data_IF_124308936100
#
_entry.id   IF_124308936100
#
_cell.length_a   1.000
_cell.length_b   1.000
_cell.length_c   1.000
_cell.angle_alpha   90.00
_cell.angle_beta   90.00
_cell.angle_gamma   90.00
#
_symmetry.space_group_name_H-M   'P 1'
#
loop_
_entity.id
_entity.type
_entity.pdbx_description
1 polymer ?
#
# COMPACT_ATOMS: atom_id res chain seq x y z
N UNK A 1 -11.67 72.50 -11.94
CA UNK A 1 -11.54 72.28 -13.30
C UNK A 1 -10.63 71.60 -13.17
N UNK A 2 -9.90 70.05 -12.67
CA UNK A 2 -8.98 69.16 -12.32
C UNK A 2 -8.25 69.28 -13.86
N UNK A 3 -6.86 69.78 -13.73
CA UNK A 3 -6.08 69.61 -14.76
C UNK A 3 -5.14 67.70 -14.79
N UNK A 4 -5.57 67.21 -16.10
CA UNK A 4 -5.21 65.91 -15.84
C UNK A 4 -3.72 65.89 -15.88
N UNK A 5 -2.73 66.91 -16.43
CA UNK A 5 -1.48 66.74 -16.48
C UNK A 5 -0.89 66.63 -15.90
N UNK A 6 -1.13 66.91 -14.20
CA UNK A 6 -0.61 66.72 -13.23
C UNK A 6 -0.17 65.42 -13.03
N UNK A 7 -1.04 64.18 -13.30
CA UNK A 7 -0.52 62.85 -13.08
C UNK A 7 0.52 62.36 -13.91
N UNK A 8 0.35 62.84 -15.29
CA UNK A 8 1.18 62.53 -16.27
C UNK A 8 2.92 62.98 -15.73
N UNK A 9 2.86 63.83 -15.73
CA UNK A 9 4.34 64.40 -14.90
C UNK A 9 4.78 63.48 -13.68
N UNK A 10 4.17 63.35 -12.58
CA UNK A 10 4.14 62.35 -11.45
C UNK A 10 4.78 60.80 -11.53
N UNK A 11 4.19 60.13 -12.67
CA UNK A 11 4.22 58.95 -13.18
C UNK A 11 5.74 58.54 -14.00
N UNK A 12 6.18 59.80 -14.55
CA UNK A 12 7.58 59.53 -15.00
C UNK A 12 8.77 60.29 -14.21
N UNK A 13 8.36 60.60 -13.10
CA UNK A 13 9.44 61.02 -12.31
C UNK A 13 9.65 59.79 -11.50
N UNK A 14 8.58 59.17 -10.65
CA UNK A 14 8.88 57.83 -9.83
C UNK A 14 9.42 56.60 -11.29
N UNK A 15 9.07 56.61 -12.52
CA UNK A 15 9.89 55.96 -13.33
C UNK A 15 10.87 56.00 -13.47
N UNK A 16 11.55 56.85 -13.46
CA UNK A 16 13.14 57.51 -13.48
C UNK A 16 13.68 57.08 -11.97
N UNK A 17 13.29 57.46 -10.88
CA UNK A 17 13.82 57.27 -9.56
C UNK A 17 13.89 56.05 -9.48
N UNK A 18 12.66 54.96 -10.08
CA UNK A 18 12.94 53.36 -9.88
C UNK A 18 13.92 52.84 -11.09
N UNK A 19 14.59 53.23 -11.68
CA UNK A 19 15.63 53.20 -12.67
C UNK A 19 16.75 53.04 -12.60
N UNK A 20 17.31 54.60 -12.03
CA UNK A 20 18.11 55.41 -11.20
C UNK A 20 18.69 53.80 -9.75
N UNK A 21 17.60 53.58 -9.12
CA UNK A 21 17.73 52.64 -8.00
C UNK A 21 17.98 51.34 -8.43
N UNK A 22 17.62 50.84 -9.73
CA UNK A 22 17.34 49.65 -10.16
C UNK A 22 18.64 49.51 -10.77
N UNK A 23 19.56 50.58 -11.14
CA UNK A 23 20.92 50.32 -11.98
C UNK A 23 22.01 50.46 -10.90
N UNK A 24 21.66 51.02 -9.76
CA UNK A 24 22.78 51.31 -8.56
C UNK A 24 22.23 50.14 -7.56
N UNK A 25 21.60 49.61 -7.39
CA UNK A 25 21.15 48.32 -6.59
C UNK A 25 21.70 46.90 -7.03
N UNK A 26 22.68 46.93 -8.08
CA UNK A 26 23.19 45.92 -8.59
C UNK A 26 24.77 45.84 -8.89
N UNK A 27 25.24 47.12 -8.24
CA UNK A 27 26.77 47.42 -8.42
C UNK A 27 27.99 46.47 -7.25
N UNK A 28 27.57 46.04 -6.29
CA UNK A 28 27.65 45.78 -4.68
C UNK A 28 27.50 44.36 -4.05
N UNK A 29 26.24 43.53 -4.71
CA UNK A 29 26.67 42.28 -4.45
C UNK A 29 27.85 41.70 -4.52
N UNK A 30 28.90 41.99 -4.55
CA UNK A 30 30.10 40.58 -4.33
C UNK A 30 29.40 39.45 -3.38
N UNK A 31 29.76 38.97 -5.46
CA UNK A 31 29.42 37.03 -5.11
C UNK A 31 30.39 36.41 -3.54
N UNK A 32 29.58 36.83 -3.02
CA UNK A 32 29.87 35.34 -2.22
C UNK A 32 29.30 34.52 -2.92
N UNK A 33 30.26 33.52 -3.52
CA UNK A 33 30.09 31.66 -3.83
C UNK A 33 30.03 31.90 -3.06
N UNK A 34 28.65 31.06 -2.27
CA UNK A 34 28.26 30.38 -1.72
C UNK A 34 28.73 28.78 -2.23
N UNK A 35 30.11 28.38 -2.02
CA UNK A 35 30.33 27.04 -2.11
C UNK A 35 29.08 26.63 -1.44
N UNK A 36 28.43 25.72 -2.16
CA UNK A 36 28.03 24.95 -1.54
C UNK A 36 28.57 24.18 -0.66
N UNK A 37 28.54 23.72 0.43
CA UNK A 37 29.02 22.87 0.69
C UNK A 37 28.15 21.83 0.66
N UNK A 38 28.98 21.02 0.08
CA UNK A 38 28.11 19.45 -0.41
C UNK A 38 28.15 19.28 0.90
N UNK A 39 26.38 19.40 1.68
CA UNK A 39 26.42 18.73 3.46
C UNK A 39 26.46 17.30 2.74
N UNK A 40 27.32 16.84 3.23
CA UNK A 40 27.83 15.01 3.30
C UNK A 40 26.61 14.55 3.75
N UNK A 41 25.76 14.19 2.33
CA UNK A 41 24.45 13.29 3.14
C UNK A 41 24.77 11.69 3.40
N UNK A 42 24.38 11.66 4.72
CA UNK A 42 23.35 12.16 5.54
C UNK A 42 23.91 12.58 6.23
N UNK A 43 23.60 13.95 6.52
CA UNK A 43 24.20 15.16 7.76
C UNK A 43 23.23 14.64 8.89
N UNK A 44 21.95 14.27 8.78
CA UNK A 44 21.03 13.76 10.08
C UNK A 44 20.57 12.20 9.96
N UNK A 45 19.90 11.22 10.98
CA UNK A 45 19.43 10.27 10.90
C UNK A 45 18.07 10.01 9.82
N UNK A 46 18.62 8.80 9.32
CA UNK A 46 18.02 8.46 8.00
C UNK A 46 16.76 7.39 8.88
N UNK A 47 15.39 7.40 8.16
CA UNK A 47 14.21 7.03 8.86
C UNK A 47 14.14 5.80 7.98
N UNK A 48 14.09 4.71 8.37
CA UNK A 48 13.79 3.69 7.57
C UNK A 48 12.38 3.34 8.00
N UNK A 49 11.33 3.35 7.03
CA UNK A 49 9.84 2.95 7.71
C UNK A 49 9.66 1.09 7.05
N UNK A 50 9.64 0.22 8.45
CA UNK A 50 9.40 -1.16 7.65
C UNK A 50 7.53 -1.82 8.19
N UNK A 51 6.42 -1.68 6.83
CA UNK A 51 5.23 -1.76 6.48
C UNK A 51 4.99 -2.82 8.16
N UNK A 52 5.55 -3.03 8.96
CA UNK A 52 5.22 -4.18 9.71
C UNK A 52 5.67 -4.62 11.07
N UNK A 53 5.11 -4.86 11.78
CA UNK A 53 5.14 -4.94 13.12
C UNK A 53 6.63 -5.45 13.79
N UNK A 54 7.13 -4.98 14.43
CA UNK A 54 8.77 -5.08 15.30
C UNK A 54 8.65 -6.81 15.37
N UNK A 55 9.92 -7.36 15.23
CA UNK A 55 10.16 -8.74 14.88
C UNK A 55 9.69 -9.66 14.16
N UNK A 56 9.14 -9.13 13.00
CA UNK A 56 8.65 -9.87 11.58
C UNK A 56 9.40 -10.01 10.73
N UNK A 57 9.91 -10.87 9.78
CA UNK A 57 10.84 -11.32 8.69
C UNK A 57 11.14 -9.52 8.29
N UNK A 58 10.13 -8.62 8.05
CA UNK A 58 11.09 -7.52 6.93
C UNK A 58 11.62 -7.00 8.73
N UNK A 59 11.21 -6.73 9.33
CA UNK A 59 11.78 -5.78 10.37
C UNK A 59 13.14 -6.52 11.25
N UNK A 60 13.44 -7.71 11.46
CA UNK A 60 14.34 -8.15 11.40
C UNK A 60 15.91 -8.46 10.03
N UNK A 61 15.23 -8.46 8.87
CA UNK A 61 16.00 -8.33 7.79
C UNK A 61 16.13 -6.74 8.02
N UNK A 62 16.09 -6.16 8.02
CA UNK A 62 16.32 -4.40 8.20
C UNK A 62 17.64 -4.74 9.47
N UNK A 63 17.19 -4.52 10.51
CA UNK A 63 17.52 -4.48 11.59
C UNK A 63 19.34 -5.17 11.41
N UNK A 64 19.03 -6.88 10.80
CA UNK A 64 20.45 -6.65 10.58
C UNK A 64 21.31 -6.27 9.47
N UNK A 65 20.60 -5.68 8.61
CA UNK A 65 21.28 -4.73 7.32
C UNK A 65 21.92 -3.65 8.14
N UNK A 66 21.03 -3.04 8.93
CA UNK A 66 21.56 -2.04 9.06
C UNK A 66 22.36 -1.58 10.77
N UNK A 67 22.23 -2.90 11.52
CA UNK A 67 23.69 -3.28 12.11
C UNK A 67 25.03 -3.46 11.57
N UNK A 68 24.69 -3.73 10.10
CA UNK A 68 25.92 -4.01 9.03
C UNK A 68 26.36 -2.86 9.13
N UNK A 69 25.61 -1.81 8.37
CA UNK A 69 25.97 -0.63 8.36
C UNK A 69 26.92 0.27 9.47
N UNK A 70 26.11 0.38 10.80
CA UNK A 70 27.10 0.79 11.73
C UNK A 70 28.16 -0.07 12.05
N UNK A 71 27.95 -1.45 11.70
CA UNK A 71 29.60 -1.73 12.12
C UNK A 71 30.72 -1.59 10.83
N UNK A 72 30.05 -0.91 9.41
CA UNK A 72 30.81 -0.73 8.20
C UNK A 72 31.54 0.63 8.69
N UNK A 73 31.05 1.38 9.86
CA UNK A 73 31.05 2.50 9.59
C UNK A 73 31.11 3.78 8.37
N UNK A 74 30.35 2.88 7.61
CA UNK A 74 30.29 3.37 6.43
C UNK A 74 29.43 5.12 5.97
N UNK A 75 28.45 4.91 7.27
CA UNK A 75 27.38 6.49 7.60
C UNK A 75 28.07 6.62 8.56
N UNK A 76 28.07 8.31 8.61
CA UNK A 76 28.54 8.91 10.03
C UNK A 76 27.05 9.31 10.76
N UNK A 77 26.07 9.17 10.16
CA UNK A 77 24.42 9.33 10.27
C UNK A 77 23.95 7.90 10.68
N UNK A 78 23.23 7.78 11.56
CA UNK A 78 22.46 5.93 11.51
C UNK A 78 21.71 6.09 10.69
N UNK A 79 20.96 4.95 10.29
CA UNK A 79 19.95 4.80 9.86
C UNK A 79 18.91 3.88 11.03
N UNK A 80 17.63 4.29 11.39
CA UNK A 80 16.48 4.09 12.31
C UNK A 80 15.98 3.50 12.04
N UNK A 81 15.67 2.43 11.97
CA UNK A 81 14.04 1.80 12.01
C UNK A 81 12.85 1.96 12.26
N UNK A 82 11.87 2.77 11.64
CA UNK A 82 10.86 3.14 12.43
C UNK A 82 9.43 1.97 11.62
N UNK A 83 8.47 1.14 12.89
CA UNK A 83 7.56 0.05 12.36
C UNK A 83 6.83 1.09 12.04
N UNK A 84 5.83 0.75 10.98
CA UNK A 84 4.50 1.76 10.47
C UNK A 84 3.70 0.43 9.68
N UNK A 85 3.37 -0.70 11.02
CA UNK A 85 2.43 -1.42 10.61
C UNK A 85 1.12 -1.18 9.83
N UNK A 86 0.11 -2.25 9.20
CA UNK A 86 -1.59 -2.17 9.22
C UNK A 86 -1.35 -1.92 7.24
N UNK A 87 -2.68 -2.41 7.37
CA UNK A 87 -3.29 -3.13 5.66
C UNK A 87 -2.41 -3.66 4.67
N UNK A 88 -1.80 -5.03 5.22
CA UNK A 88 -0.84 -5.36 4.78
C UNK A 88 0.72 -4.69 4.03
N UNK A 89 0.86 -3.68 4.79
CA UNK A 89 2.31 -2.76 4.94
C UNK A 89 1.86 -1.64 3.77
N UNK A 90 0.69 -1.10 3.17
CA UNK A 90 0.11 -0.25 2.58
C UNK A 90 0.17 1.27 3.50
N UNK A 91 -0.23 1.36 4.59
CA UNK A 91 -0.03 2.17 5.71
C UNK A 91 1.69 2.78 5.56
N UNK A 92 2.36 2.05 5.72
CA UNK A 92 3.83 2.79 5.67
C UNK A 92 4.33 2.84 4.51
N UNK A 93 3.72 2.33 3.33
CA UNK A 93 4.39 2.48 2.14
C UNK A 93 4.32 3.80 1.32
N UNK A 94 2.69 4.13 2.00
CA UNK A 94 1.71 5.02 1.58
C UNK A 94 2.35 6.44 2.28
N UNK A 95 3.02 6.34 3.37
CA UNK A 95 3.69 6.97 4.22
C UNK A 95 4.90 7.76 3.63
N UNK A 96 5.78 6.84 3.11
CA UNK A 96 7.24 6.97 2.56
C UNK A 96 6.67 7.77 0.93
N UNK A 97 5.95 7.13 0.28
CA UNK A 97 5.37 7.43 -1.03
C UNK A 97 5.05 9.03 -0.91
N UNK A 98 4.56 9.50 -0.10
CA UNK A 98 4.16 10.86 -0.05
C UNK A 98 5.10 11.76 1.13
N UNK A 99 6.35 11.25 1.64
CA UNK A 99 7.40 11.70 2.37
C UNK A 99 8.41 13.00 1.04
N UNK A 100 8.61 14.16 1.94
CA UNK A 100 9.83 15.04 1.20
C UNK A 100 10.56 14.02 0.40
N UNK A 101 11.23 13.99 -1.27
CA UNK A 101 12.02 13.58 -1.81
C UNK A 101 13.32 13.45 -1.48
N UNK A 102 13.16 13.69 -0.11
CA UNK A 102 15.13 14.43 0.13
C UNK A 102 15.73 13.21 0.89
N UNK A 103 15.84 11.71 0.10
CA UNK A 103 16.21 10.83 1.28
C UNK A 103 16.26 10.54 2.51
N UNK A 104 15.78 11.08 3.48
CA UNK A 104 15.74 10.91 4.78
C UNK A 104 14.41 10.28 5.62
N UNK A 105 13.27 9.97 4.40
CA UNK A 105 12.41 8.65 5.22
C UNK A 105 12.56 7.98 3.60
N UNK A 106 12.84 6.67 3.78
CA UNK A 106 12.65 5.30 2.75
C UNK A 106 12.14 4.29 3.44
N UNK A 107 11.85 3.45 2.59
CA UNK A 107 11.29 2.46 2.54
C UNK A 107 11.63 1.00 2.88
N UNK A 108 11.65 0.05 3.56
CA UNK A 108 12.36 -1.33 3.30
C UNK A 108 10.84 -2.01 3.24
N UNK A 109 11.29 -2.93 2.48
CA UNK A 109 9.01 -3.15 1.77
C UNK A 109 9.94 -4.55 0.72
N UNK A 110 9.51 -5.76 1.07
CA UNK A 110 9.26 -6.53 -0.11
C UNK A 110 8.77 -6.19 -1.17
N UNK A 111 8.45 -8.04 -2.03
CA UNK A 111 7.64 -7.87 -3.28
C UNK A 111 5.83 -7.06 -2.86
N UNK A 112 5.74 -6.85 -1.78
CA UNK A 112 4.28 -5.87 -1.02
C UNK A 112 3.79 -4.77 -2.36
N UNK A 113 4.64 -4.61 -2.37
CA UNK A 113 4.85 -3.13 -3.16
C UNK A 113 4.02 -3.49 -4.90
N UNK A 114 4.48 -4.46 -5.06
CA UNK A 114 3.76 -4.97 -6.61
C UNK A 114 2.14 -5.64 -6.24
N UNK A 115 2.05 -6.19 -5.02
CA UNK A 115 1.22 -7.23 -4.88
C UNK A 115 -0.73 -6.25 -4.41
N UNK A 116 0.01 -5.35 -3.54
CA UNK A 116 -0.93 -4.38 -3.05
C UNK A 116 -1.45 -3.70 -4.32
N UNK A 117 -0.63 -3.07 -5.34
CA UNK A 117 -1.47 -2.86 -6.73
C UNK A 117 -2.41 -3.46 -7.24
N UNK A 118 -1.82 -5.00 -7.50
CA UNK A 118 -1.95 -6.35 -8.11
C UNK A 118 -3.68 -6.76 -7.42
N UNK A 119 -3.73 -6.46 -6.43
CA UNK A 119 -5.11 -6.93 -5.94
C UNK A 119 -5.47 -5.54 -5.62
N UNK A 120 -5.14 -4.49 -5.90
CA UNK A 120 -6.68 -3.03 -6.04
C UNK A 120 -6.71 -2.91 -4.74
N UNK A 121 -5.60 -2.87 -3.56
CA UNK A 121 -5.21 -2.31 -2.31
C UNK A 121 -4.54 -0.71 -2.26
N UNK A 122 -4.20 -0.72 -3.53
CA UNK A 122 -3.40 1.09 -3.50
C UNK A 122 -3.66 1.15 -4.97
N UNK A 123 -3.64 2.08 -5.60
CA UNK A 123 -3.61 2.81 -6.30
C UNK A 123 -2.50 3.03 -7.11
N UNK A 124 -1.29 2.42 -6.72
CA UNK A 124 0.11 2.67 -7.19
C UNK A 124 0.96 1.52 -6.90
N UNK A 125 1.99 1.45 -7.37
CA UNK A 125 2.79 0.63 -7.84
C UNK A 125 4.09 0.87 -7.25
N UNK A 126 5.66 -0.20 -8.07
CA UNK A 126 6.62 0.71 -7.48
C UNK A 126 7.02 1.70 -7.74
N UNK A 127 6.82 2.21 -9.38
CA UNK A 127 6.31 3.39 -10.06
C UNK A 127 6.45 4.51 -9.58
N UNK A 128 6.09 4.51 -8.14
CA UNK A 128 5.54 5.59 -7.49
C UNK A 128 6.42 6.05 -6.51
N UNK A 129 7.82 5.15 -6.55
CA UNK A 129 8.48 5.24 -5.76
C UNK A 129 10.57 5.60 -6.65
N UNK A 130 10.92 5.61 -6.17
CA UNK A 130 12.80 5.86 -6.67
C UNK A 130 13.43 4.51 -5.97
N UNK A 131 13.85 3.23 -6.73
CA UNK A 131 14.35 2.29 -6.25
C UNK A 131 15.69 2.42 -6.13
N UNK A 132 16.29 1.94 -4.63
CA UNK A 132 17.70 2.07 -3.95
C UNK A 132 17.87 0.72 -4.50
N UNK A 133 17.73 -0.51 -3.42
CA UNK A 133 18.64 -1.68 -3.61
C UNK A 133 17.50 -2.94 -3.36
N UNK A 134 17.69 -3.92 -4.13
CA UNK A 134 17.45 -4.77 -2.96
C UNK A 134 18.61 -5.70 -2.53
N UNK A 135 18.12 -5.99 -1.17
CA UNK A 135 19.23 -6.60 -0.22
C UNK A 135 18.74 -8.14 0.00
N UNK A 136 18.23 -8.61 -0.28
CA UNK A 136 18.14 -10.45 0.37
C UNK A 136 16.88 -10.57 -0.54
N UNK A 137 16.63 -12.23 -0.72
CA UNK A 137 16.04 -13.04 -0.98
C UNK A 137 15.94 -14.02 -0.18
N UNK A 138 14.32 -14.33 0.07
CA UNK A 138 13.96 -15.81 0.66
C UNK A 138 13.17 -16.91 -0.18
N UNK A 139 13.61 -18.32 -0.01
CA UNK A 139 13.03 -18.87 -0.22
C UNK A 139 11.99 -19.29 -0.06
N UNK A 140 10.22 -19.79 -0.53
CA UNK A 140 9.33 -20.11 -0.34
C UNK A 140 8.91 -21.65 -0.12
N UNK A 141 8.35 -22.14 1.20
CA UNK A 141 7.84 -23.37 1.30
C UNK A 141 6.30 -23.42 1.42
N UNK A 142 5.74 -23.95 1.27
CA UNK A 142 4.18 -24.48 0.99
C UNK A 142 4.30 -25.49 1.99
N UNK A 143 3.11 -25.50 2.97
CA UNK A 143 3.62 -26.14 4.83
C UNK A 143 2.39 -26.32 4.72
N UNK A 144 2.13 -27.61 5.45
CA UNK A 144 0.46 -28.00 6.05
C UNK A 144 0.86 -28.41 7.53
N UNK A 145 0.08 -29.27 8.40
CA UNK A 145 0.00 -29.57 9.27
C UNK A 145 0.82 -30.95 9.15
N UNK A 146 1.23 -31.61 10.37
CA UNK A 146 2.30 -32.95 9.89
C UNK A 146 1.13 -34.19 9.70
N UNK A 147 -0.29 -34.25 10.32
CA UNK A 147 -1.33 -35.05 10.27
C UNK A 147 -2.22 -35.01 9.02
N UNK A 148 -1.66 -33.93 8.41
CA UNK A 148 -2.40 -33.55 7.18
C UNK A 148 -2.33 -34.29 6.16
N UNK A 149 -3.86 -34.74 5.38
CA UNK A 149 -4.01 -36.16 4.38
C UNK A 149 -3.16 -35.93 3.20
N UNK A 150 -2.82 -34.54 2.81
CA UNK A 150 -2.10 -34.34 1.15
C UNK A 150 -0.37 -34.33 1.90
N UNK A 151 -0.46 -35.62 1.01
CA UNK A 151 0.97 -36.54 1.01
C UNK A 151 1.92 -35.43 0.28
N UNK A 152 1.59 -34.80 -0.75
CA UNK A 152 2.94 -34.03 -1.49
C UNK A 152 1.72 -32.38 -2.58
N UNK A 153 2.57 -31.82 -3.16
CA UNK A 153 1.92 -31.01 -3.74
C UNK A 153 0.87 -31.18 -4.91
N UNK A 154 1.14 -32.29 -5.47
CA UNK A 154 0.11 -33.12 -6.46
C UNK A 154 -0.99 -33.45 -5.90
N UNK A 155 -1.05 -34.19 -4.92
CA UNK A 155 -2.52 -34.97 -4.28
C UNK A 155 -3.13 -33.34 -3.64
N UNK A 156 -2.31 -32.17 -3.29
CA UNK A 156 -3.21 -31.27 -3.08
C UNK A 156 -4.00 -30.23 -4.25
N UNK A 157 -2.74 -30.40 -4.88
CA UNK A 157 -3.62 -29.67 -6.40
C UNK A 157 -4.78 -30.70 -7.54
N UNK A 158 -4.69 -31.95 -7.33
CA UNK A 158 -5.51 -32.64 -7.71
C UNK A 158 -6.82 -32.41 -7.05
N UNK A 159 -6.77 -33.03 -5.38
CA UNK A 159 -7.38 -32.30 -4.70
C UNK A 159 -8.98 -31.14 -5.01
N UNK A 160 -7.89 -30.26 -5.24
CA UNK A 160 -8.57 -28.13 -5.10
C UNK A 160 -9.33 -28.36 -6.66
N UNK A 161 -8.40 -29.17 -7.97
CA UNK A 161 -8.87 -29.14 -9.44
C UNK A 161 -10.12 -29.96 -9.27
N UNK A 162 -10.38 -31.42 -8.67
CA UNK A 162 -11.47 -32.15 -8.55
C UNK A 162 -12.50 -31.27 -7.41
N UNK A 163 -12.48 -30.52 -6.87
CA UNK A 163 -13.17 -30.02 -5.93
C UNK A 163 -13.09 -28.63 -4.92
N UNK A 164 -13.17 -27.85 -6.50
CA UNK A 164 -12.84 -26.07 -6.37
C UNK A 164 -13.43 -25.70 -4.90
N UNK A 165 -12.13 -24.95 -4.35
CA UNK A 165 -12.66 -24.14 -3.18
C UNK A 165 -12.44 -25.04 -1.80
N UNK A 166 -12.61 -26.25 -1.80
CA UNK A 166 -12.89 -27.08 -1.35
C UNK A 166 -11.61 -26.95 0.04
N UNK A 167 -10.32 -26.35 -0.01
CA UNK A 167 -9.11 -26.10 0.56
C UNK A 167 -8.97 -25.10 1.43
N UNK A 168 -8.86 -24.59 2.45
CA UNK A 168 -9.02 -22.85 2.86
C UNK A 168 -6.94 -23.05 2.81
N UNK A 169 -7.05 -21.93 1.67
CA UNK A 169 -5.24 -21.25 2.07
C UNK A 169 -5.26 -19.90 3.10
N UNK A 170 -4.19 -20.27 4.14
CA UNK A 170 -4.20 -19.29 4.99
C UNK A 170 -2.96 -17.84 4.38
N UNK A 171 -3.57 -17.32 4.45
CA UNK A 171 -2.85 -16.01 3.79
C UNK A 171 -2.79 -15.05 4.24
N UNK A 172 -2.03 -13.88 4.54
CA UNK A 172 -2.24 -12.41 4.17
C UNK A 172 -2.89 -11.76 2.84
N UNK A 173 -4.41 -11.02 2.51
CA UNK A 173 -5.23 -10.43 1.85
C UNK A 173 -4.15 -9.85 0.97
N UNK A 174 -4.04 -9.87 -0.24
CA UNK A 174 -2.88 -8.63 -0.98
C UNK A 174 -1.86 -8.50 -0.83
N UNK A 175 -0.95 -9.59 -0.06
CA UNK A 175 0.41 -9.94 0.13
C UNK A 175 0.94 -10.94 -0.75
N UNK A 176 2.44 -11.05 -0.65
CA UNK A 176 2.75 -12.44 -1.70
C UNK A 176 2.46 -13.48 -1.00
N UNK A 177 2.27 -14.13 0.11
CA UNK A 177 1.45 -14.99 0.66
C UNK A 177 0.84 -15.19 -0.21
N UNK A 178 -0.87 -14.27 -0.52
CA UNK A 178 -1.32 -14.83 -1.36
C UNK A 178 -1.59 -14.90 -2.94
N UNK A 179 -0.16 -14.03 -3.37
CA UNK A 179 0.35 -14.38 -4.72
C UNK A 179 0.78 -15.88 -4.59
N UNK A 180 1.26 -16.06 -3.72
CA UNK A 180 2.33 -17.49 -3.68
C UNK A 180 1.33 -18.33 -4.01
N UNK A 181 -0.61 -18.21 -3.15
CA UNK A 181 -1.31 -19.66 -3.27
C UNK A 181 -1.75 -19.68 -4.93
N UNK A 182 -1.66 -18.46 -5.59
CA UNK A 182 -2.50 -18.19 -7.16
C UNK A 182 -1.34 -18.80 -7.73
N UNK A 183 -0.28 -18.91 -6.88
CA UNK A 183 1.06 -18.96 -8.41
C UNK A 183 0.80 -20.73 -8.72
N UNK A 184 0.83 -21.05 -7.00
CA UNK A 184 0.55 -22.64 -6.82
C UNK A 184 -1.23 -22.84 -7.74
N UNK A 185 -1.73 -22.14 -8.06
CA UNK A 185 -3.62 -22.48 -8.97
C UNK A 185 -3.14 -22.63 -10.14
N UNK A 186 -1.76 -22.17 -10.56
CA UNK A 186 -1.50 -21.87 -12.07
C UNK A 186 -0.97 -22.93 -13.01
N UNK A 187 -0.22 -24.04 -11.15
CA UNK A 187 0.25 -25.15 -11.51
C UNK A 187 -0.58 -25.83 -12.34
N UNK A 188 -1.78 -26.42 -11.95
CA UNK A 188 -2.56 -27.02 -12.89
C UNK A 188 -3.66 -26.52 -13.04
N UNK A 189 -4.50 -26.39 -14.19
CA UNK A 189 -5.69 -25.66 -15.05
C UNK A 189 -6.73 -26.44 -13.61
N UNK A 190 -7.69 -25.69 -13.45
CA UNK A 190 -9.40 -25.59 -12.82
C UNK A 190 -9.01 -25.68 -11.39
N UNK A 191 -7.40 -26.00 -10.79
CA UNK A 191 -7.29 -25.81 -9.23
C UNK A 191 -7.35 -24.47 -8.20
N UNK A 192 -8.18 -24.57 -7.42
CA UNK A 192 -8.72 -23.15 -7.00
C UNK A 192 -9.05 -23.67 -5.11
N UNK A 193 -8.04 -22.68 -4.83
CA UNK A 193 -8.48 -22.44 -3.19
C UNK A 193 -9.29 -21.24 -2.79
N UNK A 194 -10.15 -21.89 -1.64
CA UNK A 194 -10.56 -20.53 -0.70
C UNK A 194 -9.74 -20.21 -0.02
N UNK A 195 -9.50 -18.54 0.25
CA UNK A 195 -8.45 -17.83 0.86
C UNK A 195 -8.73 -17.63 1.94
N UNK A 196 -8.45 -17.53 3.37
CA UNK A 196 -8.65 -17.08 4.61
C UNK A 196 -7.30 -16.02 5.04
N UNK A 197 -7.73 -14.83 5.66
CA UNK A 197 -6.75 -13.96 6.01
C UNK A 197 -6.29 -14.39 7.36
N UNK A 198 -5.46 -14.25 7.42
CA UNK A 198 -4.39 -14.78 8.69
C UNK A 198 -3.27 -14.04 9.25
N UNK A 199 -3.32 -12.90 8.56
CA UNK A 199 -2.33 -12.30 8.68
C UNK A 199 -0.95 -12.55 8.42
N UNK A 200 0.34 -11.99 9.82
CA UNK A 200 1.70 -12.91 9.44
C UNK A 200 1.96 -14.19 9.45
N UNK A 201 3.44 -14.11 9.62
CA UNK A 201 3.95 -15.79 9.64
C UNK A 201 3.23 -16.06 10.35
N UNK A 202 3.43 -15.76 12.02
CA UNK A 202 3.02 -16.77 12.86
C UNK A 202 1.54 -16.61 12.84
N UNK A 203 0.84 -15.78 12.55
CA UNK A 203 -0.62 -15.77 12.64
C UNK A 203 -1.45 -17.12 11.97
N UNK A 204 -0.59 -16.84 10.40
CA UNK A 204 -0.22 -18.62 9.54
C UNK A 204 -0.35 -19.62 10.16
N UNK A 205 0.90 -19.57 11.03
CA UNK A 205 1.18 -20.76 11.87
C UNK A 205 0.17 -21.00 12.80
N UNK A 206 -0.57 -20.18 13.34
CA UNK A 206 -1.59 -20.19 14.41
C UNK A 206 -2.96 -20.48 14.10
N UNK A 207 -3.17 -20.30 12.64
CA UNK A 207 -4.46 -20.78 12.23
C UNK A 207 -4.29 -22.06 11.83
N UNK A 208 -2.87 -22.67 10.82
CA UNK A 208 -2.71 -23.90 10.23
C UNK A 208 -2.81 -24.81 11.84
N UNK A 209 -2.50 -24.84 12.84
CA UNK A 209 -2.11 -25.69 13.73
C UNK A 209 -3.67 -25.49 14.68
N UNK A 210 -4.33 -24.46 14.18
CA UNK A 210 -5.87 -23.65 15.10
C UNK A 210 -7.18 -25.00 13.60
N UNK A 211 -6.13 -25.18 12.98
CA UNK A 211 -7.56 -26.12 11.92
C UNK A 211 -8.00 -24.90 11.33
N UNK A 212 -8.24 -23.65 11.51
CA UNK A 212 -8.84 -22.68 10.85
C UNK A 212 -8.29 -22.30 9.00
N UNK A 213 -7.33 -23.01 8.74
CA UNK A 213 -6.91 -23.35 7.45
C UNK A 213 -6.05 -24.72 7.05
N UNK A 214 -5.84 -25.22 6.20
CA UNK A 214 -5.58 -26.33 6.02
C UNK A 214 -4.29 -26.15 5.22
N UNK A 215 -3.25 -25.06 4.65
CA UNK A 215 -2.54 -25.33 3.95
C UNK A 215 -2.10 -23.65 3.61
N UNK A 216 -0.44 -23.13 4.02
CA UNK A 216 -0.12 -22.12 3.89
C UNK A 216 0.96 -21.95 3.24
N UNK A 217 1.95 -20.56 3.10
CA UNK A 217 2.92 -20.23 2.60
C UNK A 217 4.21 -19.48 3.99
N UNK A 218 5.15 -20.20 3.68
CA UNK A 218 6.45 -19.77 5.21
C UNK A 218 7.61 -18.92 4.02
N UNK A 219 8.32 -17.85 4.38
CA UNK A 219 9.83 -17.82 3.86
C UNK A 219 10.56 -19.23 4.72
N UNK A 220 11.37 -19.99 4.14
CA UNK A 220 12.67 -20.90 4.71
C UNK A 220 13.08 -20.35 5.90
N UNK A 221 12.97 -19.57 6.57
CA UNK A 221 13.71 -18.74 7.50
C UNK A 221 12.17 -19.46 8.67
N UNK A 222 11.13 -18.97 8.26
CA UNK A 222 9.69 -18.95 9.01
C UNK A 222 9.92 -20.63 9.40
N UNK A 223 9.87 -21.20 8.25
CA UNK A 223 9.51 -22.22 8.32
C UNK A 223 10.30 -23.16 9.28
N UNK A 224 11.77 -23.16 8.84
CA UNK A 224 12.49 -23.90 10.09
C UNK A 224 12.44 -23.63 11.13
N UNK A 225 11.98 -22.56 11.65
CA UNK A 225 11.93 -22.05 12.80
C UNK A 225 10.70 -22.85 13.20
N UNK A 226 9.28 -22.82 12.42
CA UNK A 226 8.19 -23.47 12.59
C UNK A 226 7.54 -24.94 12.71
N UNK A 227 8.72 -26.10 12.02
CA UNK A 227 8.70 -27.14 11.62
C UNK A 227 8.37 -28.26 12.81
N UNK A 228 9.16 -27.90 14.06
CA UNK A 228 9.02 -28.26 15.49
C UNK A 228 7.66 -28.02 15.44
N UNK A 229 6.38 -27.63 15.28
CA UNK A 229 5.75 -26.99 16.06
C UNK A 229 4.13 -27.40 15.65
N UNK A 230 4.46 -28.95 14.64
CA UNK A 230 3.80 -29.55 14.32
C UNK A 230 3.59 -29.01 12.20
N UNK A 231 4.34 -28.91 12.23
CA UNK A 231 4.13 -28.74 10.28
C UNK A 231 5.10 -29.26 9.26
N UNK A 232 4.99 -29.29 8.35
CA UNK A 232 5.46 -30.37 7.10
C UNK A 232 5.42 -29.67 6.08
N UNK A 233 6.79 -29.96 4.99
CA UNK A 233 6.84 -28.74 3.35
C UNK A 233 6.16 -30.00 2.97
N UNK A 234 5.23 -29.51 2.14
CA UNK A 234 4.94 -30.19 0.78
C UNK A 234 5.66 -29.76 -0.32
N UNK A 235 5.97 -29.07 -0.16
CA UNK A 235 7.17 -28.10 -1.57
C UNK A 235 8.22 -26.68 -0.72
N UNK A 236 9.11 -26.80 -1.85
CA UNK A 236 10.07 -26.04 -1.94
C UNK A 236 9.46 -25.39 -3.20
N UNK A 237 9.17 -23.83 -3.30
CA UNK A 237 9.22 -23.51 -4.57
C UNK A 237 10.49 -22.77 -5.00
N UNK A 238 11.35 -22.78 -5.01
CA UNK A 238 12.97 -22.57 -5.91
C UNK A 238 12.73 -23.77 -6.68
N UNK A 239 13.92 -23.23 -7.75
CA UNK A 239 14.36 -24.14 -9.11
C UNK A 239 15.25 -25.46 -8.34
N UNK A 240 16.09 -25.30 -7.36
CA UNK A 240 16.76 -26.72 -6.91
C UNK A 240 16.47 -26.95 -5.31
N UNK A 241 16.32 -27.54 -4.80
CA UNK A 241 16.29 -28.16 -3.27
C UNK A 241 17.06 -27.02 -2.73
N UNK A 242 16.26 -26.59 -1.51
CA UNK A 242 17.22 -25.50 -0.50
C UNK A 242 17.90 -26.56 0.13
N UNK A 243 19.50 -26.22 0.72
CA UNK A 243 20.25 -26.86 1.68
C UNK A 243 19.73 -27.22 2.60
N UNK A 244 19.31 -26.31 3.30
CA UNK A 244 18.07 -26.88 4.58
C UNK A 244 17.04 -27.27 4.51
N UNK A 245 16.73 -27.96 3.28
CA UNK A 245 15.19 -28.93 3.29
C UNK A 245 15.86 -30.05 2.20
N UNK A 246 16.86 -30.56 2.17
CA UNK A 246 17.30 -31.51 1.26
C UNK A 246 16.14 -32.29 0.76
N UNK A 247 15.77 -32.83 1.83
CA UNK A 247 14.33 -34.02 1.68
C UNK A 247 13.23 -33.35 1.17
N UNK A 248 12.82 -32.23 1.15
CA UNK A 248 11.45 -31.34 0.63
C UNK A 248 11.98 -31.04 -1.18
N UNK A 249 10.98 -32.00 -2.07
CA UNK A 249 11.39 -31.67 -3.21
C UNK A 249 10.64 -30.36 -3.76
N UNK A 250 11.17 -29.57 -4.87
CA UNK A 250 10.53 -28.65 -5.23
C UNK A 250 9.14 -28.83 -5.93
N UNK A 251 8.28 -27.69 -6.29
CA UNK A 251 7.47 -27.92 -6.86
C UNK A 251 7.24 -28.22 -8.76
N UNK A 252 8.78 -28.02 -8.88
CA UNK A 252 9.37 -28.63 -10.08
C UNK A 252 9.61 -29.59 -10.84
N UNK A 253 10.63 -30.34 -9.44
CA UNK A 253 10.54 -31.40 -9.32
C UNK A 253 9.16 -32.72 -9.42
N UNK A 254 8.30 -31.92 -8.38
CA UNK A 254 6.38 -32.66 -8.72
C UNK A 254 5.74 -32.36 -9.72
N UNK A 255 6.35 -31.92 -11.36
CA UNK A 255 6.31 -31.83 -12.07
C UNK A 255 5.27 -30.24 -12.69
N UNK A 256 5.23 -29.66 -11.11
CA UNK A 256 4.71 -27.90 -11.56
C UNK A 256 5.52 -27.13 -11.92
N UNK A 257 5.16 -25.92 -12.95
CA UNK A 257 6.32 -25.37 -12.82
C UNK A 257 5.63 -23.60 -12.36
N UNK A 258 5.66 -23.92 -11.02
CA UNK A 258 6.12 -23.25 -9.75
C UNK A 258 7.12 -22.39 -9.31
N UNK A 259 7.81 -21.57 -9.49
CA UNK A 259 9.00 -20.81 -8.84
C UNK A 259 8.29 -19.83 -7.86
N UNK A 260 8.67 -19.70 -6.76
CA UNK A 260 8.37 -18.28 -5.92
C UNK A 260 9.67 -17.61 -5.12
N UNK A 261 9.41 -16.93 -4.82
CA UNK A 261 10.68 -16.08 -3.60
C UNK A 261 10.27 -15.34 -3.28
N UNK A 262 10.48 -14.45 -2.42
CA UNK A 262 10.26 -13.27 -1.73
C UNK A 262 11.61 -12.35 -1.91
N UNK A 263 11.59 -11.38 -2.39
CA UNK A 263 12.75 -10.17 -2.65
C UNK A 263 12.46 -9.19 -1.92
N UNK A 264 13.70 -8.40 -0.82
CA UNK A 264 13.58 -7.22 -0.04
C UNK A 264 13.98 -6.04 -0.70
N UNK A 265 13.38 -4.63 -0.96
CA UNK A 265 13.76 -3.92 -1.30
C UNK A 265 14.13 -2.66 -0.95
N UNK A 266 14.66 -1.19 -0.73
CA UNK A 266 14.86 -0.68 -0.80
C UNK A 266 14.28 1.11 -1.10
N UNK A 267 13.25 1.08 -0.81
CA UNK A 267 12.88 2.48 -1.92
C UNK A 267 13.54 4.22 -1.22
N UNK A 268 12.71 5.02 -2.04
CA UNK A 268 13.13 6.68 -1.32
C UNK A 268 11.54 6.45 -2.21
N UNK A 269 11.10 8.05 -1.46
CA UNK A 269 9.92 8.79 -2.27
C UNK A 269 10.75 9.05 -3.83
N UNK A 270 9.46 9.12 -4.88
CA UNK A 270 9.59 9.82 -6.13
C UNK A 270 10.65 11.22 -6.13
N UNK A 271 11.23 10.79 -6.86
CA UNK A 271 12.20 11.97 -7.39
C UNK A 271 13.13 12.75 -6.45
N UNK A 272 13.66 11.61 -5.86
CA UNK A 272 14.85 11.52 -4.90
C UNK A 272 15.66 11.30 -5.33
N UNK A 273 16.61 12.70 -5.05
CA UNK A 273 17.74 12.77 -5.59
C UNK A 273 18.41 12.04 -6.46
N UNK A 274 19.22 11.54 -6.92
CA UNK A 274 19.99 10.56 -7.89
C UNK A 274 21.37 10.16 -6.79
N UNK A 275 22.23 11.16 -6.71
CA UNK A 275 23.64 11.33 -5.57
C UNK A 275 22.96 10.64 -4.52
N UNK A 276 21.85 11.40 -3.79
CA UNK A 276 21.32 10.85 -2.53
C UNK A 276 21.01 8.80 -2.39
N UNK A 277 20.07 8.89 -3.68
CA UNK A 277 19.96 7.20 -3.82
C UNK A 277 21.27 6.44 -4.07
N UNK A 278 21.89 7.13 -4.99
CA UNK A 278 23.53 6.53 -5.23
C UNK A 278 24.29 6.31 -3.64
N UNK A 279 24.18 7.50 -3.18
CA UNK A 279 25.07 7.17 -1.49
C UNK A 279 24.13 6.26 -0.75
N UNK A 280 22.70 6.06 -0.88
CA UNK A 280 22.12 4.85 -0.09
C UNK A 280 22.53 3.70 -0.27
N UNK A 281 22.63 3.86 -1.79
CA UNK A 281 22.88 2.06 -2.26
C UNK A 281 23.92 1.77 -1.71
N UNK A 282 25.14 2.50 -2.03
CA UNK A 282 26.50 2.37 -1.47
C UNK A 282 26.58 2.10 0.19
N UNK A 283 25.80 2.60 1.44
CA UNK A 283 25.83 2.46 2.50
C UNK A 283 25.10 1.29 2.88
N UNK A 284 24.17 1.09 2.02
CA UNK A 284 23.71 -0.76 2.39
C UNK A 284 24.78 -1.69 1.82
N UNK A 285 24.84 -1.29 0.06
CA UNK A 285 25.97 -2.85 -0.01
C UNK A 285 26.72 -2.80 1.04
N UNK A 286 27.83 -1.97 1.53
CA UNK A 286 28.57 -1.75 2.85
C UNK A 286 28.14 -2.28 3.91
N UNK A 287 26.98 -2.29 4.06
CA UNK A 287 26.69 -3.01 5.31
C UNK A 287 26.58 -4.77 5.04
N UNK A 288 25.69 -5.10 3.81
CA UNK A 288 25.91 -6.16 3.10
C UNK A 288 26.87 -7.08 2.75
N UNK A 289 28.01 -6.51 2.84
CA UNK A 289 28.91 -7.06 2.93
C UNK A 289 29.94 -7.02 4.30
N UNK A 290 29.18 -6.87 5.60
CA UNK A 290 29.87 -7.08 6.51
C UNK A 290 29.69 -9.04 6.87
N UNK A 291 31.35 -9.05 7.68
CA UNK A 291 30.79 -10.43 7.93
C UNK A 291 29.68 -11.17 8.74
N UNK A 292 28.87 -9.82 9.72
CA UNK A 292 28.04 -10.21 10.79
C UNK A 292 26.93 -10.35 9.50
N UNK A 293 26.67 -9.49 8.74
CA UNK A 293 24.85 -10.12 7.81
C UNK A 293 25.57 -10.96 7.04
N UNK A 294 26.64 -11.33 6.46
CA UNK A 294 26.74 -12.82 5.88
C UNK A 294 26.41 -13.68 6.98
N UNK A 295 27.12 -13.71 8.04
CA UNK A 295 26.54 -14.93 8.77
C UNK A 295 25.23 -14.91 9.61
N UNK A 296 24.49 -13.48 9.51
CA UNK A 296 23.41 -13.35 9.55
C UNK A 296 22.10 -13.90 8.92
N UNK A 297 22.79 -13.75 7.55
CA UNK A 297 21.99 -14.37 6.20
C UNK A 297 21.89 -16.40 6.17
N UNK A 298 23.31 -16.34 6.43
CA UNK A 298 23.45 -17.60 6.24
C UNK A 298 22.83 -18.47 7.58
N UNK A 299 22.37 -17.76 8.83
CA UNK A 299 21.92 -18.83 10.07
C UNK A 299 20.56 -18.76 10.09
N UNK A 300 19.60 -17.44 8.94
CA UNK A 300 18.34 -17.10 8.44
C UNK A 300 17.82 -18.37 6.94
N UNK A 301 19.34 -18.82 6.52
CA UNK A 301 19.33 -19.25 4.99
C UNK A 301 18.31 -18.63 4.00
N UNK A 302 19.16 -17.52 4.29
CA UNK A 302 18.35 -15.90 3.13
C UNK A 302 19.54 -16.25 2.36
N UNK A 303 19.44 -15.55 0.88
CA UNK A 303 20.22 -15.65 -0.17
C UNK A 303 20.59 -14.16 -0.16
N UNK A 304 21.89 -13.97 -0.10
CA UNK A 304 22.51 -12.57 0.05
C UNK A 304 22.62 -11.91 -1.64
N UNK A 305 21.36 -11.29 -2.00
CA UNK A 305 21.34 -10.59 -3.33
C UNK A 305 21.89 -9.04 -2.88
N UNK A 306 22.31 -8.52 -3.64
CA UNK A 306 22.23 -6.83 -3.96
C UNK A 306 22.46 -6.80 -5.73
N UNK A 307 21.18 -5.48 -5.66
CA UNK A 307 20.77 -5.15 -6.85
C UNK A 307 20.94 -3.72 -6.95
N UNK A 308 21.63 -3.00 -7.39
CA UNK A 308 21.01 -1.73 -7.73
C UNK A 308 21.36 -0.75 -9.10
N UNK A 309 20.52 0.20 -9.32
CA UNK A 309 20.80 0.76 -10.48
C UNK A 309 20.19 0.41 -11.74
N UNK A 310 20.79 0.25 -12.65
CA UNK A 310 20.08 -0.15 -14.19
C UNK A 310 19.82 -2.11 -14.07
N UNK A 311 20.41 -2.97 -12.92
CA UNK A 311 20.36 -3.63 -13.05
C UNK A 311 18.64 -4.62 -12.21
N UNK A 312 18.98 -3.42 -11.53
CA UNK A 312 17.69 -3.37 -9.83
C UNK A 312 16.56 -2.94 -11.01
N UNK A 313 16.76 -2.22 -11.98
CA UNK A 313 15.49 -1.22 -12.65
C UNK A 313 15.03 -2.60 -13.56
N UNK A 314 15.87 -3.49 -14.43
CA UNK A 314 15.51 -4.42 -15.17
C UNK A 314 15.12 -5.69 -14.17
N UNK A 315 15.42 -5.81 -12.75
CA UNK A 315 14.85 -7.11 -12.17
C UNK A 315 13.31 -6.45 -12.02
N UNK A 316 13.39 -5.13 -11.30
CA UNK A 316 11.70 -4.78 -11.41
C UNK A 316 10.50 -4.79 -12.42
N UNK A 317 11.26 -4.34 -13.25
CA UNK A 317 10.30 -4.71 -14.30
C UNK A 317 10.10 -6.17 -15.00
N UNK A 318 10.87 -7.12 -15.06
CA UNK A 318 11.04 -8.59 -14.79
C UNK A 318 9.97 -8.69 -14.03
N UNK A 319 9.87 -8.48 -12.25
CA UNK A 319 9.15 -8.81 -11.39
C UNK A 319 7.83 -8.59 -11.20
N UNK A 320 7.32 -7.08 -12.31
CA UNK A 320 5.68 -6.73 -12.70
C UNK A 320 5.59 -7.57 -13.55
N UNK A 321 5.90 -7.56 -14.76
CA UNK A 321 5.58 -8.96 -15.64
C UNK A 321 4.88 -10.51 -14.91
N UNK A 322 5.88 -10.58 -14.27
CA UNK A 322 5.50 -12.16 -13.68
C UNK A 322 4.34 -11.82 -13.07
N UNK A 323 4.03 -10.71 -11.53
CA UNK A 323 2.77 -10.88 -11.39
C UNK A 323 1.61 -10.24 -11.82
N UNK A 324 1.92 -8.97 -12.70
CA UNK A 324 0.74 -8.46 -13.79
C UNK A 324 0.09 -9.78 -14.32
N UNK A 325 0.40 -10.94 -14.56
CA UNK A 325 -0.32 -12.64 -15.03
C UNK A 325 -0.95 -13.20 -14.02
N UNK A 326 -1.02 -13.20 -12.56
CA UNK A 326 -1.14 -13.31 -11.64
C UNK A 326 -2.35 -13.00 -10.94
N UNK A 327 -3.64 -12.44 -10.53
CA UNK A 327 -3.99 -12.04 -10.17
C UNK A 327 -5.42 -11.30 -10.81
N UNK A 328 -5.53 -11.58 -11.96
CA UNK A 328 -6.65 -11.04 -12.34
C UNK A 328 -8.09 -11.68 -12.26
N UNK A 329 -8.46 -10.98 -11.52
CA UNK A 329 -9.88 -11.42 -11.13
C UNK A 329 -9.87 -12.08 -9.18
N UNK A 330 -9.03 -11.72 -8.78
CA UNK A 330 -8.73 -12.04 -7.37
C UNK A 330 -8.90 -10.77 -6.55
N UNK A 331 -9.70 -9.97 -6.47
CA UNK A 331 -10.09 -8.58 -5.78
C UNK A 331 -10.38 -9.24 -5.17
N UNK A 332 -9.63 -8.86 -3.94
CA UNK A 332 -9.78 -8.92 -2.64
C UNK A 332 -11.21 -8.36 -2.12
N UNK A 333 -12.20 -9.17 -1.56
CA UNK A 333 -13.57 -9.18 -1.49
C UNK A 333 -13.62 -7.47 -0.51
N UNK A 334 -13.86 -6.50 -1.00
CA UNK A 334 -14.03 -4.95 -0.15
C UNK A 334 -15.04 -5.49 0.62
N UNK A 335 -15.05 -5.34 2.02
CA UNK A 335 -16.00 -5.72 2.74
C UNK A 335 -17.73 -4.88 2.39
N UNK A 336 -18.62 -4.97 1.97
CA UNK A 336 -19.56 -4.52 1.31
C UNK A 336 -19.99 -3.35 2.45
N UNK A 337 -19.11 -2.48 3.04
CA UNK A 337 -19.80 -1.61 4.07
C UNK A 337 -20.91 -0.38 3.40
N UNK A 338 -20.52 -0.23 2.20
CA UNK A 338 -20.98 0.69 1.27
C UNK A 338 -22.74 -0.05 1.05
N UNK A 339 -22.87 -1.20 0.66
CA UNK A 339 -24.15 -1.72 0.64
C UNK A 339 -24.75 -1.87 1.76
N UNK A 340 -23.96 -2.32 2.95
CA UNK A 340 -25.14 -2.16 4.49
C UNK A 340 -25.20 -0.83 5.05
N UNK A 341 -24.45 -0.25 4.92
CA UNK A 341 -24.73 1.41 5.03
C UNK A 341 -25.57 1.68 3.86
N UNK A 342 -26.16 1.83 3.11
CA UNK A 342 -26.92 1.92 1.49
C UNK A 342 -28.13 1.35 2.46
N UNK A 343 -28.26 0.03 2.44
CA UNK A 343 -29.27 -0.73 2.35
C UNK A 343 -29.83 -0.46 3.72
N UNK A 344 -29.37 0.12 5.02
CA UNK A 344 -29.30 0.63 6.47
C UNK A 344 -30.51 1.79 6.03
N UNK A 345 -29.71 2.61 5.14
CA UNK A 345 -30.65 3.89 4.84
C UNK A 345 -32.02 3.67 4.64
N UNK A 346 -31.77 3.07 3.10
CA UNK A 346 -33.20 2.04 2.58
C UNK A 346 -34.15 1.86 3.55
N UNK A 347 -33.97 1.27 4.13
CA UNK A 347 -34.32 0.01 5.51
C UNK A 347 -35.01 1.39 6.45
N UNK A 348 -33.94 2.34 6.96
CA UNK A 348 -34.39 3.39 7.36
C UNK A 348 -36.01 4.50 6.92
N UNK A 349 -35.42 4.56 5.57
CA UNK A 349 -36.05 5.29 4.87
C UNK A 349 -37.81 4.28 4.61
N UNK A 350 -37.61 3.15 4.29
CA UNK A 350 -39.19 2.00 4.22
C UNK A 350 -39.25 2.61 5.20
N UNK A 351 -39.02 1.71 6.51
CA UNK A 351 -40.09 2.12 7.87
C UNK A 351 -40.44 3.34 8.37
N UNK A 352 -39.37 4.48 8.20
CA UNK A 352 -40.32 5.89 8.12
C UNK A 352 -41.67 5.71 7.06
N UNK A 353 -41.42 5.40 6.31
CA UNK A 353 -42.51 5.26 4.75
C UNK A 353 -43.49 4.68 5.65
N UNK A 354 -43.26 3.17 6.16
CA UNK A 354 -44.45 2.62 5.87
C UNK A 354 -45.57 2.90 7.53
N UNK A 355 -44.57 3.26 8.40
CA UNK A 355 -44.67 4.07 9.67
C UNK A 355 -45.86 5.03 9.46
N UNK A 356 -45.82 5.66 8.29
CA UNK A 356 -46.61 7.08 8.29
C UNK A 356 -47.90 6.35 7.66
N UNK A 357 -48.06 5.39 7.19
CA UNK A 357 -49.10 4.66 6.20
C UNK A 357 -50.44 4.43 7.21
N UNK A 358 -49.73 3.70 8.42
CA UNK A 358 -49.70 2.81 9.81
C UNK A 358 -50.68 3.71 10.60
N UNK A 359 -50.13 5.27 10.57
CA UNK A 359 -50.27 5.99 11.95
C UNK A 359 -51.57 6.86 11.32
N UNK A 360 -52.37 6.82 10.23
CA UNK A 360 -53.02 8.06 9.97
C UNK A 360 -53.97 8.45 10.83
N UNK A 361 -54.26 7.56 11.82
CA UNK A 361 -55.46 7.72 13.47
C UNK A 361 -54.74 8.29 14.56
N UNK A 362 -53.76 8.98 14.27
CA UNK A 362 -52.85 9.83 15.65
C UNK A 362 -52.39 10.68 15.01
N UNK A 363 -53.52 11.72 15.42
CA UNK A 363 -53.02 13.48 15.30
C UNK A 363 -51.87 13.64 16.15
N UNK A 364 -50.73 13.47 15.75
CA UNK A 364 -49.60 14.06 16.49
C UNK A 364 -49.47 15.19 15.26
N UNK A 365 -49.56 16.48 15.43
CA UNK A 365 -49.12 17.51 14.50
C UNK A 365 -47.54 17.33 14.67
N UNK A 366 -46.50 16.77 14.24
CA UNK A 366 -45.31 17.08 13.79
C UNK A 366 -44.98 17.46 12.44
N UNK A 367 -44.56 19.68 12.60
CA UNK A 367 -44.71 19.96 11.85
C UNK A 367 -43.34 19.26 10.88
N UNK A 368 -43.11 18.74 10.33
CA UNK A 368 -42.10 18.03 8.96
C UNK A 368 -43.16 17.64 8.01
N UNK A 369 -42.88 19.01 6.68
CA UNK A 369 -44.12 18.50 5.81
C UNK A 369 -42.91 18.61 4.88
N UNK A 370 -42.24 17.06 4.27
CA UNK A 370 -41.41 16.81 3.17
C UNK A 370 -42.56 15.98 2.06
N UNK A 371 -42.46 16.85 1.19
CA UNK A 371 -43.19 16.43 -0.05
C UNK A 371 -43.04 14.92 -0.64
N UNK A 372 -43.83 14.01 -0.79
CA UNK A 372 -43.20 12.98 -1.22
C UNK A 372 -42.81 12.40 -2.10
N UNK A 373 -42.23 13.68 -3.31
CA UNK A 373 -41.34 13.64 -4.33
C UNK A 373 -39.80 13.95 -4.13
N UNK A 374 -39.79 15.02 -2.86
CA UNK A 374 -38.22 15.35 -2.37
C UNK A 374 -37.42 14.30 -1.71
N UNK A 375 -38.27 13.42 -0.84
CA UNK A 375 -38.07 12.16 -0.26
C UNK A 375 -37.77 11.29 -1.53
N UNK A 376 -38.53 10.87 -2.01
CA UNK A 376 -37.88 10.06 -3.58
C UNK A 376 -36.65 10.54 -4.36
N UNK A 377 -36.50 12.05 -4.37
CA UNK A 377 -35.04 12.35 -5.10
C UNK A 377 -34.22 12.43 -4.06
N UNK A 378 -34.16 12.50 -3.02
CA UNK A 378 -33.06 12.29 -1.99
C UNK A 378 -32.58 10.63 -1.87
N UNK A 379 -33.77 9.83 -2.08
CA UNK A 379 -33.45 8.55 -1.85
C UNK A 379 -32.76 7.87 -3.24
N UNK A 380 -33.22 8.49 -4.12
CA UNK A 380 -32.64 8.66 -6.16
C UNK A 380 -30.81 8.94 -5.49
N UNK A 381 -31.00 10.41 -5.18
CA UNK A 381 -29.73 10.84 -5.35
C UNK A 381 -28.33 9.92 -4.09
N UNK A 382 -28.42 9.43 -3.49
CA UNK A 382 -28.22 8.40 -2.00
C UNK A 382 -27.68 6.82 -2.70
N UNK A 383 -28.55 6.97 -3.50
CA UNK A 383 -28.54 5.51 -4.34
C UNK A 383 -27.54 5.57 -5.57
N UNK A 384 -27.60 7.07 -6.27
CA UNK A 384 -26.61 7.48 -7.41
C UNK A 384 -25.06 7.28 -6.73
N UNK A 385 -25.39 7.96 -6.05
CA UNK A 385 -24.25 8.18 -4.65
C UNK A 385 -23.17 6.88 -4.44
N UNK A 386 -24.15 5.97 -4.19
CA UNK A 386 -23.55 4.74 -3.80
C UNK A 386 -23.16 3.90 -4.89
N UNK A 387 -24.09 3.93 -5.51
CA UNK A 387 -23.30 3.21 -6.85
C UNK A 387 -22.06 3.94 -7.98
N UNK A 388 -21.97 5.27 -8.19
CA UNK A 388 -20.82 5.49 -8.64
C UNK A 388 -19.64 5.85 -7.83
N UNK A 389 -19.77 5.29 -6.23
CA UNK A 389 -18.65 5.22 -5.09
C UNK A 389 -18.55 3.74 -5.47
N UNK A 390 -19.63 2.69 -5.60
CA UNK A 390 -19.25 1.26 -6.06
C UNK A 390 -18.52 0.78 -7.86
N UNK A 391 -18.94 1.41 -8.67
CA UNK A 391 -18.62 1.53 -10.09
C UNK A 391 -17.35 1.65 -10.05
N UNK A 392 -16.67 2.76 -9.35
CA UNK A 392 -15.60 3.56 -9.40
C UNK A 392 -15.65 5.01 -10.48
N UNK A 393 -16.49 5.13 -11.39
CA UNK A 393 -16.83 5.48 -12.48
C UNK A 393 -16.85 6.89 -12.28
N UNK A 394 -16.67 8.13 -10.90
CA UNK A 394 -16.66 9.01 -10.41
C UNK A 394 -15.57 8.81 -8.87
N UNK A 395 -14.57 9.55 -8.91
CA UNK A 395 -13.65 9.25 -7.73
C UNK A 395 -14.71 10.07 -6.32
N UNK A 396 -14.27 9.37 -5.26
CA UNK A 396 -14.66 9.86 -4.06
C UNK A 396 -15.15 11.89 -4.11
N UNK A 397 -14.32 12.37 -4.03
CA UNK A 397 -13.88 13.32 -3.62
C UNK A 397 -15.12 14.54 -4.98
N UNK A 398 -15.24 14.49 -6.32
CA UNK A 398 -16.21 14.97 -7.03
C UNK A 398 -17.63 14.48 -7.02
N UNK A 399 -17.54 13.10 -6.55
CA UNK A 399 -18.67 12.23 -6.38
C UNK A 399 -20.06 12.87 -4.72
N UNK A 400 -18.64 13.03 -3.98
CA UNK A 400 -19.09 13.54 -2.45
C UNK A 400 -19.94 15.01 -3.03
N UNK A 401 -18.72 16.11 -3.48
CA UNK A 401 -19.08 17.33 -3.73
C UNK A 401 -20.84 17.12 -4.41
N UNK A 402 -20.62 16.30 -5.55
CA UNK A 402 -22.25 16.59 -6.22
C UNK A 402 -23.07 16.23 -5.21
N UNK A 403 -22.60 15.21 -4.52
CA UNK A 403 -24.08 14.44 -3.75
C UNK A 403 -24.60 15.36 -2.90
N UNK A 404 -23.76 16.13 -1.93
CA UNK A 404 -23.49 17.14 -0.85
C UNK A 404 -24.79 18.04 -1.21
N UNK A 405 -23.95 18.87 -2.72
CA UNK A 405 -24.45 19.55 -3.05
C UNK A 405 -25.79 19.61 -3.68
N UNK A 406 -26.14 18.59 -4.65
CA UNK A 406 -27.60 18.19 -4.93
C UNK A 406 -28.50 17.88 -3.65
N UNK A 407 -27.88 17.26 -2.60
CA UNK A 407 -28.95 17.08 -1.56
C UNK A 407 -29.16 18.48 -0.99
N UNK A 408 -27.66 19.29 -0.37
CA UNK A 408 -28.29 20.91 0.01
C UNK A 408 -29.82 21.56 -0.99
N UNK A 409 -29.53 21.74 -2.29
CA UNK A 409 -30.15 22.24 -2.93
C UNK A 409 -31.94 21.60 -3.01
N UNK A 410 -31.93 20.31 -3.16
CA UNK A 410 -33.29 19.33 -3.06
C UNK A 410 -33.62 19.77 -1.95
N UNK A 411 -32.63 20.01 -0.59
CA UNK A 411 -33.34 20.33 0.78
C UNK A 411 -33.64 21.93 0.91
N UNK A 412 -33.12 22.43 0.46
CA UNK A 412 -33.26 23.66 1.01
C UNK A 412 -33.89 24.98 -0.22
N UNK A 413 -33.77 25.10 -1.46
CA UNK A 413 -34.05 25.34 -2.04
C UNK A 413 -33.14 26.42 -3.19
N UNK A 414 -33.29 27.03 -4.28
CA UNK A 414 -31.96 27.52 -4.73
C UNK A 414 -32.11 28.83 -4.50
N UNK A 415 -31.55 29.16 -3.40
CA UNK A 415 -31.30 30.48 -3.00
C UNK A 415 -29.56 30.97 -2.88
N UNK A 416 -28.96 31.75 -3.60
CA UNK A 416 -27.67 31.75 -3.85
C UNK A 416 -26.87 31.76 -2.40
N UNK A 417 -27.13 32.43 -1.04
CA UNK A 417 -26.78 32.08 -0.10
C UNK A 417 -26.67 30.88 0.63
N UNK A 418 -27.29 29.71 0.66
CA UNK A 418 -27.97 28.08 1.15
C UNK A 418 -27.07 27.96 -0.32
N UNK A 419 -26.70 28.41 -1.70
CA UNK A 419 -26.01 27.58 -2.61
C UNK A 419 -24.33 27.83 -2.41
N UNK A 420 -23.86 28.64 -1.55
CA UNK A 420 -22.58 28.86 -1.13
C UNK A 420 -22.33 28.19 0.05
N UNK A 421 -23.06 28.14 0.90
CA UNK A 421 -22.93 27.33 2.40
C UNK A 421 -23.24 26.03 1.86
N UNK A 422 -23.74 25.04 1.42
CA UNK A 422 -23.84 23.93 1.04
C UNK A 422 -22.38 23.61 -0.08
N UNK A 423 -22.18 24.04 -0.72
CA UNK A 423 -21.15 24.29 -1.66
C UNK A 423 -19.65 24.11 -0.65
N UNK A 424 -19.59 25.26 -0.13
CA UNK A 424 -18.44 24.99 1.18
C UNK A 424 -18.73 24.07 2.05
N UNK A 425 -19.45 23.11 2.32
CA UNK A 425 -19.99 21.84 3.41
C UNK A 425 -19.44 20.86 2.63
N UNK A 426 -19.84 20.58 1.23
CA UNK A 426 -19.54 20.13 0.33
C UNK A 426 -17.70 19.63 -0.11
N UNK A 427 -17.49 20.76 0.17
CA UNK A 427 -15.95 21.08 -0.15
C UNK A 427 -15.26 20.34 1.43
N UNK A 428 -15.27 20.93 1.99
CA UNK A 428 -15.12 20.48 3.83
C UNK A 428 -15.37 18.98 3.67
N UNK A 429 -16.55 18.43 3.09
CA UNK A 429 -16.93 16.72 3.53
C UNK A 429 -16.12 15.82 2.55
N UNK A 430 -15.82 16.82 1.37
CA UNK A 430 -15.15 15.95 0.27
C UNK A 430 -13.75 15.58 0.21
N UNK A 431 -12.84 17.07 0.65
CA UNK A 431 -11.40 17.15 0.87
C UNK A 431 -11.20 16.51 2.48
N UNK A 432 -12.18 16.91 3.11
CA UNK A 432 -11.55 16.20 4.75
C UNK A 432 -12.06 14.73 4.68
N UNK A 433 -13.04 14.42 4.17
CA UNK A 433 -13.19 12.81 3.75
C UNK A 433 -12.14 12.15 3.06
N UNK A 434 -11.74 12.59 2.07
CA UNK A 434 -10.42 11.69 1.61
C UNK A 434 -9.44 11.79 2.52
N UNK A 435 -9.05 13.24 2.93
CA UNK A 435 -7.82 13.19 3.84
C UNK A 435 -7.92 12.51 5.14
N UNK A 436 -8.93 12.35 5.59
CA UNK A 436 -8.85 11.06 6.96
C UNK A 436 -9.09 9.75 6.80
N UNK A 437 -9.97 9.78 5.38
CA UNK A 437 -9.78 7.84 5.19
C UNK A 437 -8.06 7.57 4.47
N UNK A 438 -8.05 8.51 3.39
CA UNK A 438 -6.50 7.93 2.81
C UNK A 438 -5.19 8.42 3.82
N UNK A 439 -5.22 9.67 4.41
CA UNK A 439 -4.14 9.76 4.92
C UNK A 439 -4.59 9.33 6.70
N UNK A 440 -5.31 9.29 7.52
CA UNK A 440 -5.43 8.94 8.89
C UNK A 440 -5.83 7.30 9.09
N UNK A 441 -6.96 6.92 8.07
CA UNK A 441 -7.26 5.39 8.04
C UNK A 441 -6.76 5.12 7.24
N UNK A 442 -5.36 5.59 6.60
CA UNK A 442 -4.91 4.05 5.03
C UNK A 442 -6.08 4.01 4.42
N UNK A 443 -7.14 4.13 4.09
CA UNK A 443 -8.04 3.40 3.16
C UNK A 443 -8.23 4.86 1.81
N UNK A 444 -7.53 3.78 0.75
CA UNK A 444 -8.21 4.66 -0.62
C UNK A 444 -9.78 4.63 -0.83
N UNK A 445 -9.94 5.82 -1.23
CA UNK A 445 -11.34 5.96 -1.45
C UNK A 445 -11.35 5.75 -3.05
N UNK A 446 -12.62 5.22 -3.37
CA UNK A 446 -12.63 4.50 -4.95
C UNK A 446 -12.90 6.39 -5.97
#
# INVERSE_FOLDING_TARGET
>A
MFDPSFFFRASEVLFSIFRVLFVFGIGTLGGKVFSEEQSSYPSRPVKVVVPFAAGGGSDVLARILLSGVERSAVSREPLVVLNVGGAGGTIGSRRVKNAEPDGYEILALHDGVFTARQFGKVGYGYEAFTPIAATGRDGVVVAVRNDSSFANLEVLLETIRDKPESVVFGANLGAPSQLTGLLIEKGLDGAKFRYSQTGGGADRLASLLGEHVDVSSFSIAEYLRFKEAGVRALAYLGKDRHPALPETSTALEQGFDVVSDLTHFWWAPKGTPTERVSTLARILKKGMETSYVQEKFTELHREPVFLAGDELNTFLANRERLFSGVGQGAKVPQPPVVAWVGGGIVLLGLIVFFNRRRNESLVVRSSFPFPSKRLFGVCLLVVTYLLSMQTGLIGYTPATFLFVTSMGVGLSGLRNRVLVAWSIAALVLAFGGEALFSNFLGVDLP
#
